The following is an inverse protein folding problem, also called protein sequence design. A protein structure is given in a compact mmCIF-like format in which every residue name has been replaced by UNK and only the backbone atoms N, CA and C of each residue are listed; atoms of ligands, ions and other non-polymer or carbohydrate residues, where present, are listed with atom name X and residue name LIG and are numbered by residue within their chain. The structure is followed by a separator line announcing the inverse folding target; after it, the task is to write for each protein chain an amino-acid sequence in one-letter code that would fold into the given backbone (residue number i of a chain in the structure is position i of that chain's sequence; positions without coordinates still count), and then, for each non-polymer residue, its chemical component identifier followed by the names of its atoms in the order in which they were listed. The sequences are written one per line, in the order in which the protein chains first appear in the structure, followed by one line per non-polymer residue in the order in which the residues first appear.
data_IF_735660190409
#
_entry.id   IF_735660190409
#
_cell.length_a   1.000
_cell.length_b   1.000
_cell.length_c   1.000
_cell.angle_alpha   90.00
_cell.angle_beta   90.00
_cell.angle_gamma   90.00
#
_symmetry.space_group_name_H-M   'P 1'
#
loop_
_entity.id
_entity.type
_entity.pdbx_description
1 polymer ?
#
# COMPACT_ATOMS: atom_id res chain seq x y z
N UNK A 1 -20.38 21.77 14.35
CA UNK A 1 -18.85 21.49 13.82
C UNK A 1 -18.81 19.92 14.42
N UNK A 2 -18.95 19.21 13.51
CA UNK A 2 -18.95 17.76 14.50
C UNK A 2 -17.48 17.27 13.83
N UNK A 3 -16.40 16.79 14.79
CA UNK A 3 -15.40 16.22 14.65
C UNK A 3 -15.54 15.05 14.49
N UNK A 4 -15.11 14.30 12.83
CA UNK A 4 -15.41 13.15 12.45
C UNK A 4 -14.16 12.38 12.54
N UNK A 5 -13.85 12.09 14.19
CA UNK A 5 -12.38 11.23 15.07
C UNK A 5 -12.98 10.09 15.56
N UNK A 6 -14.22 9.34 15.22
CA UNK A 6 -14.79 8.56 16.21
C UNK A 6 -15.37 7.28 15.59
N UNK A 7 -14.96 6.73 14.18
CA UNK A 7 -15.19 5.67 13.90
C UNK A 7 -14.48 4.94 12.78
N UNK A 8 -13.64 5.16 13.00
CA UNK A 8 -12.50 3.99 12.30
C UNK A 8 -11.11 3.43 13.08
N UNK A 9 -11.61 2.01 13.60
CA UNK A 9 -10.35 1.23 14.27
C UNK A 9 -8.72 1.81 13.59
N UNK A 10 -7.85 1.40 15.02
CA UNK A 10 -6.62 1.22 14.43
C UNK A 10 -6.51 1.28 13.47
N UNK A 11 -6.16 2.09 12.01
CA UNK A 11 -6.21 1.72 10.82
C UNK A 11 -4.45 2.24 10.93
N UNK A 12 -3.49 1.21 10.49
CA UNK A 12 -2.24 1.62 10.30
C UNK A 12 -1.90 1.23 8.90
N UNK A 13 -0.79 2.63 8.80
CA UNK A 13 -0.19 2.24 7.11
C UNK A 13 1.49 2.35 7.55
N UNK A 14 2.22 1.06 7.15
CA UNK A 14 3.49 0.54 7.29
C UNK A 14 3.94 -0.67 5.89
N UNK A 15 5.82 -0.53 5.75
CA UNK A 15 6.22 -1.22 4.90
C UNK A 15 5.77 -2.70 5.27
N UNK A 16 5.62 -3.08 4.12
CA UNK A 16 5.85 -4.73 4.01
C UNK A 16 7.08 -5.40 4.76
N UNK A 17 7.64 -6.34 5.62
CA UNK A 17 8.36 -7.09 6.14
C UNK A 17 8.52 -8.61 6.45
N UNK A 18 7.27 -9.23 5.98
CA UNK A 18 7.54 -10.69 5.68
C UNK A 18 7.03 -11.07 4.35
N UNK A 19 7.11 -12.31 3.92
CA UNK A 19 6.33 -13.32 3.14
C UNK A 19 5.09 -12.95 2.35
N UNK A 20 4.47 -13.46 4.26
CA UNK A 20 2.78 -13.44 4.43
C UNK A 20 2.24 -12.40 4.01
N UNK A 21 2.74 -11.18 4.20
CA UNK A 21 2.01 -9.65 4.10
C UNK A 21 2.37 -9.71 2.54
N UNK A 22 3.71 -10.05 1.72
CA UNK A 22 3.29 -9.43 0.07
C UNK A 22 2.48 -10.83 -0.88
N UNK A 23 2.23 -11.73 0.49
CA UNK A 23 1.31 -12.52 -0.46
C UNK A 23 -0.24 -11.99 -0.03
N UNK A 24 -0.30 -11.75 1.09
CA UNK A 24 -1.67 -10.86 1.26
C UNK A 24 -1.90 -9.63 0.31
N UNK A 25 -0.79 -9.27 0.13
CA UNK A 25 -0.88 -7.94 -1.38
C UNK A 25 -1.60 -8.39 -2.60
N UNK A 26 -0.94 -9.76 -2.93
CA UNK A 26 -0.93 -10.25 -3.82
C UNK A 26 -2.28 -11.12 -4.24
N UNK A 27 -2.90 -11.41 -2.99
CA UNK A 27 -4.60 -11.38 -3.04
C UNK A 27 -5.65 -10.55 -2.94
N UNK A 28 -5.17 -9.79 -2.53
CA UNK A 28 -5.96 -8.07 -2.66
C UNK A 28 -6.22 -7.82 -4.26
N UNK A 29 -4.69 -8.08 -5.05
CA UNK A 29 -4.45 -7.37 -6.23
C UNK A 29 -5.50 -8.95 -7.10
N UNK A 30 -4.72 -9.78 -6.82
CA UNK A 30 -6.13 -10.93 -7.95
C UNK A 30 -7.62 -10.79 -7.91
N UNK A 31 -7.89 -10.86 -6.27
CA UNK A 31 -9.45 -10.01 -6.30
C UNK A 31 -9.34 -9.24 -6.95
N UNK A 32 -9.43 -8.09 -7.41
CA UNK A 32 -9.27 -7.35 -8.44
C UNK A 32 -9.33 -7.39 -9.20
N UNK A 33 -8.51 -8.02 -10.16
CA UNK A 33 -8.51 -8.29 -11.23
C UNK A 33 -8.74 -9.48 -11.92
N UNK A 34 -8.79 -10.42 -11.23
CA UNK A 34 -9.07 -12.11 -11.58
C UNK A 34 -8.00 -12.36 -12.24
N UNK A 35 -6.37 -12.43 -11.50
CA UNK A 35 -5.21 -12.77 -12.51
C UNK A 35 -3.83 -12.37 -11.44
N UNK A 36 -2.68 -13.56 -11.45
CA UNK A 36 -1.39 -13.40 -10.75
C UNK A 36 -0.88 -12.41 -11.70
N UNK A 37 -1.01 -11.52 -13.18
CA UNK A 37 -0.04 -10.96 -13.80
C UNK A 37 1.03 -10.61 -12.81
N UNK A 38 0.46 -9.41 -12.15
CA UNK A 38 1.40 -8.71 -10.90
C UNK A 38 2.08 -9.17 -9.97
N UNK A 39 2.15 -10.67 -9.07
CA UNK A 39 2.27 -10.91 -8.28
C UNK A 39 3.64 -10.88 -7.92
N UNK A 40 4.92 -11.06 -9.44
CA UNK A 40 6.02 -10.96 -9.80
C UNK A 40 6.51 -9.35 -9.16
N UNK A 41 5.60 -8.62 -9.93
CA UNK A 41 6.03 -7.11 -9.75
C UNK A 41 5.67 -6.45 -8.34
N UNK A 42 4.52 -6.92 -7.70
CA UNK A 42 4.41 -6.69 -5.94
C UNK A 42 5.43 -7.27 -5.17
N UNK A 43 6.10 -8.17 -5.55
CA UNK A 43 7.21 -9.00 -4.56
C UNK A 43 8.10 -8.16 -5.16
N UNK A 44 8.73 -8.26 -6.34
CA UNK A 44 10.01 -7.44 -6.36
C UNK A 44 10.38 -5.88 -6.04
N UNK A 45 8.67 -4.67 -5.59
CA UNK A 45 8.67 -4.01 -5.11
C UNK A 45 8.61 -4.08 -3.27
N UNK A 46 8.38 -5.06 -3.05
CA UNK A 46 8.43 -5.26 -1.21
C UNK A 46 9.83 -5.61 -1.24
N UNK A 47 10.53 -6.20 -1.90
CA UNK A 47 11.97 -6.65 -1.32
C UNK A 47 13.09 -4.92 -1.65
N UNK A 48 12.39 -3.94 -2.53
CA UNK A 48 12.71 -2.49 -2.04
C UNK A 48 12.27 -2.21 -1.34
N UNK A 49 11.16 -2.44 -0.34
CA UNK A 49 10.78 -1.44 0.70
C UNK A 49 9.74 -0.27 0.23
N UNK A 50 9.73 -0.93 -0.95
CA UNK A 50 8.41 0.05 -1.82
C UNK A 50 7.17 -0.33 -1.68
N UNK A 51 6.96 -1.52 -0.94
CA UNK A 51 5.52 -1.98 -0.93
C UNK A 51 4.81 -1.61 0.36
N UNK A 52 3.58 -0.47 0.86
CA UNK A 52 2.97 0.17 1.46
C UNK A 52 2.02 -1.13 1.64
N UNK A 53 1.26 -1.26 2.98
CA UNK A 53 0.12 -2.30 3.74
C UNK A 53 -0.48 -0.87 4.04
N UNK A 54 -1.93 -1.17 4.23
CA UNK A 54 -3.15 -0.27 5.08
C UNK A 54 -3.14 -1.87 5.66
N UNK A 55 -3.00 -2.07 7.25
CA UNK A 55 -3.53 -2.43 8.30
C UNK A 55 -4.81 -2.12 8.98
N UNK A 56 -5.94 -2.77 9.21
CA UNK A 56 -6.93 -2.72 10.46
C UNK A 56 -7.57 -3.61 10.54
N UNK A 57 -7.49 -3.61 12.44
CA UNK A 57 -7.73 -4.58 13.38
C UNK A 57 -6.86 -6.14 12.96
N UNK A 58 -5.67 -5.84 12.69
CA UNK A 58 -4.71 -7.26 12.24
C UNK A 58 -4.76 -7.60 10.54
N UNK A 59 -5.29 -6.92 10.07
CA UNK A 59 -5.64 -7.70 8.40
C UNK A 59 -5.19 -6.74 7.82
N UNK A 60 -4.37 -6.89 6.28
CA UNK A 60 -4.27 -6.32 5.65
C UNK A 60 -5.38 -6.26 4.50
N UNK A 61 -6.06 -4.59 4.71
CA UNK A 61 -6.99 -4.24 3.79
C UNK A 61 -6.70 -3.24 2.70
N UNK A 62 -5.36 -3.39 2.44
CA UNK A 62 -4.96 -2.57 1.12
C UNK A 62 -3.72 -2.26 0.80
N UNK A 63 -3.28 -2.30 -0.08
CA UNK A 63 -1.74 -1.89 -0.67
C UNK A 63 -1.45 -0.95 -1.51
N UNK A 64 -0.11 -0.03 -1.53
CA UNK A 64 0.36 0.57 -2.34
C UNK A 64 1.90 0.71 -2.86
N UNK A 65 2.00 0.36 -4.22
CA UNK A 65 3.11 0.33 -4.79
C UNK A 65 4.51 1.26 -4.85
N UNK A 66 5.46 1.89 -4.36
CA UNK A 66 6.00 2.42 -4.68
C UNK A 66 7.30 2.73 -5.54
N UNK A 67 7.51 2.76 -6.59
CA UNK A 67 8.71 2.30 -7.73
C UNK A 67 9.03 3.89 -7.85
N UNK A 68 10.43 3.84 -7.64
CA UNK A 68 11.42 4.75 -8.24
C UNK A 68 11.84 4.42 -9.73
N UNK A 69 12.26 3.85 -10.19
CA UNK A 69 12.59 3.43 -11.55
C UNK A 69 12.19 3.99 -12.68
N UNK A 70 11.19 3.80 -13.14
CA UNK A 70 10.42 4.36 -14.27
C UNK A 70 9.72 5.46 -14.68
N UNK A 71 9.80 6.17 -13.58
CA UNK A 71 9.23 7.83 -13.44
C UNK A 71 9.99 8.63 -13.54
N UNK A 72 11.47 8.93 -14.42
CA UNK A 72 12.18 10.09 -14.11
C UNK A 72 13.19 9.73 -13.18
N UNK A 73 13.16 8.68 -12.38
CA UNK A 73 13.70 8.51 -11.09
C UNK A 73 13.14 9.11 -9.96
N UNK A 74 11.85 9.29 -9.99
CA UNK A 74 10.73 9.69 -9.18
C UNK A 74 10.00 8.66 -8.73
N UNK A 75 9.95 9.26 -7.56
CA UNK A 75 8.64 8.25 -6.52
C UNK A 75 7.70 7.94 -6.93
N UNK A 76 6.96 6.84 -7.42
CA UNK A 76 5.71 6.98 -8.49
C UNK A 76 4.99 5.65 -7.60
N UNK A 77 3.63 6.08 -7.66
CA UNK A 77 2.54 5.12 -6.96
C UNK A 77 2.10 4.22 -8.08
N UNK A 78 2.90 3.23 -8.82
CA UNK A 78 2.85 2.27 -9.35
C UNK A 78 1.34 1.36 -9.46
N UNK A 79 0.86 0.95 -8.27
CA UNK A 79 -0.29 0.40 -8.05
C UNK A 79 -0.90 0.88 -6.43
N UNK A 80 -2.54 1.03 -6.34
CA UNK A 80 -3.13 1.33 -5.40
C UNK A 80 -4.23 0.62 -5.24
N UNK A 81 -4.19 -0.49 -4.22
CA UNK A 81 -5.48 -1.58 -4.28
C UNK A 81 -6.06 -1.41 -2.90
N UNK A 82 -7.29 -1.32 -2.77
CA UNK A 82 -7.97 -1.56 -1.74
C UNK A 82 -8.93 -2.26 -1.81
N UNK A 83 -8.78 -3.38 -1.04
CA UNK A 83 -10.00 -4.58 -0.66
C UNK A 83 -11.63 -3.60 -0.78
N UNK A 84 -11.99 -4.85 -1.56
CA UNK A 84 -13.66 -4.67 -1.98
C UNK A 84 -14.49 -4.18 -0.95
N UNK A 85 -14.02 -4.77 0.79
CA UNK A 85 -15.39 -4.56 1.96
C UNK A 85 -14.86 -3.38 2.36
N UNK A 86 -13.09 -2.58 1.92
CA UNK A 86 -12.98 -2.00 3.24
C UNK A 86 -13.20 -0.37 2.09
N UNK A 87 -13.18 -0.34 1.30
CA UNK A 87 -13.39 1.07 0.18
C UNK A 87 -14.29 1.69 0.64
N UNK A 88 -14.05 2.68 0.15
CA UNK A 88 -14.83 4.54 1.43
C UNK A 88 -15.05 4.32 1.82
N UNK A 89 -13.77 3.94 3.37
CA UNK A 89 -13.43 4.36 4.41
C UNK A 89 -12.39 5.42 4.56
N UNK A 90 -11.86 5.72 3.65
CA UNK A 90 -10.77 6.72 3.71
C UNK A 90 -9.09 6.44 3.31
N UNK A 91 -8.86 4.46 3.59
CA UNK A 91 -7.61 4.19 2.96
C UNK A 91 -6.77 4.35 2.12
N UNK A 92 -7.78 4.60 1.08
CA UNK A 92 -6.60 4.81 0.11
C UNK A 92 -5.97 6.33 0.27
N UNK A 93 -6.16 6.98 0.68
CA UNK A 93 -5.66 8.42 1.06
C UNK A 93 -4.96 8.61 1.75
N UNK A 94 -4.94 7.03 2.72
CA UNK A 94 -3.72 7.09 3.80
C UNK A 94 -2.45 6.62 3.39
N UNK A 95 -2.64 5.51 2.56
CA UNK A 95 -1.97 4.58 2.36
C UNK A 95 -0.02 5.35 1.41
N UNK A 96 -0.58 7.04 0.27
CA UNK A 96 0.47 7.37 0.06
C UNK A 96 0.98 8.37 1.31
N UNK A 97 0.32 8.69 2.22
CA UNK A 97 0.66 9.27 3.02
C UNK A 97 1.91 8.92 4.25
N UNK A 98 2.49 7.77 4.19
CA UNK A 98 3.46 7.29 4.91
C UNK A 98 4.99 7.87 3.92
N UNK A 99 4.92 7.82 2.51
CA UNK A 99 5.73 8.17 1.60
C UNK A 99 6.52 9.19 2.51
N UNK A 100 7.02 9.58 3.24
CA UNK A 100 8.04 10.54 3.65
C UNK A 100 8.99 10.53 2.80
N UNK A 101 9.58 11.10 2.01
CA UNK A 101 10.47 11.88 0.85
C UNK A 101 11.95 11.37 1.61
N UNK A 102 12.43 9.70 1.28
CA UNK A 102 13.72 9.93 1.09
C UNK A 102 14.83 10.49 0.09
N UNK A 103 14.16 11.78 -0.60
CA UNK A 103 14.62 12.61 -1.92
C UNK A 103 14.94 13.62 -0.63
N UNK A 104 15.54 13.65 0.50
CA UNK A 104 16.37 14.98 0.88
C UNK A 104 18.05 14.32 1.84
N UNK A 105 18.15 13.20 1.37
CA UNK A 105 19.93 12.82 1.79
C UNK A 105 20.67 13.13 1.20
N UNK A 106 20.56 13.64 -0.14
CA UNK A 106 21.29 14.28 -1.03
C UNK A 106 21.94 15.38 -1.34
N UNK A 107 22.36 16.20 -0.72
CA UNK A 107 22.79 17.79 -0.99
C UNK A 107 24.18 17.64 0.15
#
# INVERSE_FOLDING_TARGET
MITIDAYLGDMQVRTSKTEDEITAAVQIDVSATSTHSRARYIATVAERGGLKLACEEGQIVGFCCLDDRYFFEKVFISLLIVDQNFRRRGIGQKLPGTARSSAEAGR
#
